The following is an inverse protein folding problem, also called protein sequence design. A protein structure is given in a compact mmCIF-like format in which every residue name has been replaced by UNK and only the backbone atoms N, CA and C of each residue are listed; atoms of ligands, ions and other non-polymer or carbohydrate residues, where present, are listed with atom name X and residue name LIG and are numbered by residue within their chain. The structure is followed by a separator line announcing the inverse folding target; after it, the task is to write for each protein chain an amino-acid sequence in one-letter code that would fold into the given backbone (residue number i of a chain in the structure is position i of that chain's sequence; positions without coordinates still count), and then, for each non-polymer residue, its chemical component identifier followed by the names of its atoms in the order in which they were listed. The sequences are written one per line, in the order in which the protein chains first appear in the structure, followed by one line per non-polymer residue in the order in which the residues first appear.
data_IF_847668329977
#
_entry.id   IF_847668329977
#
_cell.length_a   1.000
_cell.length_b   1.000
_cell.length_c   1.000
_cell.angle_alpha   90.00
_cell.angle_beta   90.00
_cell.angle_gamma   90.00
#
_symmetry.space_group_name_H-M   'P 1'
#
loop_
_entity.id
_entity.type
_entity.pdbx_description
1 polymer ?
#
# COMPACT_ATOMS: atom_id res chain seq x y z
N UNK A 1 -19.82 19.10 -3.29
CA UNK A 1 -18.47 18.05 -2.25
C UNK A 1 -18.81 16.59 -3.09
N UNK A 2 -18.12 16.16 -4.02
CA UNK A 2 -17.79 15.35 -4.39
C UNK A 2 -17.14 13.91 -3.38
N UNK A 3 -17.97 12.91 -2.94
CA UNK A 3 -17.26 12.08 -2.21
C UNK A 3 -15.99 11.49 -2.62
N UNK A 4 -14.62 11.47 -2.32
CA UNK A 4 -13.34 10.12 -2.79
C UNK A 4 -13.47 9.31 -1.58
N UNK A 5 -13.70 7.53 -1.90
CA UNK A 5 -13.60 6.73 -1.10
C UNK A 5 -12.46 6.54 -0.34
N UNK A 6 -12.76 6.77 0.80
CA UNK A 6 -11.16 6.88 1.93
C UNK A 6 -10.10 5.18 0.70
N UNK A 7 -10.44 4.24 0.41
CA UNK A 7 -10.45 3.73 -0.48
C UNK A 7 -9.22 3.81 -1.77
N UNK A 8 -10.49 4.86 -2.38
CA UNK A 8 -9.60 5.44 -3.68
C UNK A 8 -8.54 6.03 -3.02
N UNK A 9 -8.44 6.61 -2.23
CA UNK A 9 -6.82 7.83 -1.91
C UNK A 9 -5.65 6.44 -1.80
N UNK A 10 -5.95 5.27 -0.69
CA UNK A 10 -5.25 4.55 -0.21
C UNK A 10 -4.42 4.01 -2.14
N UNK A 11 -5.48 3.19 -2.64
CA UNK A 11 -5.44 3.12 -4.19
C UNK A 11 -4.08 3.83 -4.86
N UNK A 12 -4.86 4.88 -4.40
CA UNK A 12 -3.84 6.18 -5.81
C UNK A 12 -2.10 6.52 -4.97
N UNK A 13 -2.83 6.34 -3.75
CA UNK A 13 -1.47 6.19 -3.18
C UNK A 13 -0.21 5.08 -3.20
N UNK A 14 -0.72 4.22 -2.88
CA UNK A 14 0.17 2.71 -3.21
C UNK A 14 0.33 3.04 -4.66
N UNK A 15 -0.63 3.24 -5.94
CA UNK A 15 -0.23 2.82 -7.42
C UNK A 15 0.30 4.43 -8.04
N UNK A 16 0.99 5.29 -7.14
CA UNK A 16 0.76 6.75 -7.85
C UNK A 16 2.00 6.52 -8.35
N UNK A 17 2.20 7.19 -9.56
CA UNK A 17 3.93 6.86 -10.52
C UNK A 17 4.90 7.23 -9.57
N UNK A 18 4.40 8.44 -9.31
CA UNK A 18 5.74 9.10 -8.60
C UNK A 18 6.18 8.74 -7.21
N UNK A 19 5.73 7.32 -6.78
CA UNK A 19 5.86 6.82 -5.78
C UNK A 19 6.34 7.41 -4.69
N UNK A 20 5.69 8.79 -4.29
CA UNK A 20 6.15 9.33 -3.00
C UNK A 20 6.13 8.47 -1.74
N UNK A 21 6.99 9.00 -0.44
CA UNK A 21 6.87 8.40 0.63
C UNK A 21 5.42 8.31 1.18
N UNK A 22 4.88 7.82 1.87
CA UNK A 22 3.55 7.12 2.15
C UNK A 22 4.24 6.94 3.91
N UNK A 23 4.10 8.66 4.59
CA UNK A 23 4.15 8.40 6.14
C UNK A 23 2.93 7.82 6.80
N UNK A 24 1.69 7.54 6.05
CA UNK A 24 0.73 7.68 7.10
C UNK A 24 0.84 5.45 6.47
N UNK A 25 1.26 4.98 5.86
CA UNK A 25 1.76 3.57 6.22
C UNK A 25 3.03 3.02 6.90
N UNK A 26 2.69 2.29 7.57
CA UNK A 26 3.60 2.03 8.56
C UNK A 26 3.67 0.79 8.24
N UNK A 27 5.05 0.59 8.05
CA UNK A 27 6.08 -0.84 7.17
C UNK A 27 6.17 -1.74 8.67
N UNK A 28 5.45 -2.36 8.89
CA UNK A 28 5.83 -3.85 9.95
C UNK A 28 6.71 -4.87 8.80
N UNK A 29 7.84 -4.58 9.38
CA UNK A 29 8.60 -6.22 9.13
C UNK A 29 8.47 -7.17 10.14
N UNK A 30 7.67 -8.27 9.80
CA UNK A 30 7.85 -8.97 11.56
C UNK A 30 8.65 -9.75 11.53
N UNK A 31 9.40 -10.13 12.20
CA UNK A 31 10.24 -10.96 13.07
C UNK A 31 11.39 -10.30 13.08
N UNK A 32 12.59 -11.44 14.34
CA UNK A 32 14.02 -10.97 15.15
C UNK A 32 14.67 -10.37 14.31
N UNK A 33 14.65 -9.90 13.07
CA UNK A 33 15.45 -9.01 12.00
C UNK A 33 15.37 -7.67 12.48
N UNK A 34 13.76 -7.14 12.84
CA UNK A 34 13.70 -5.79 13.31
C UNK A 34 14.35 -5.67 14.16
N UNK A 35 14.69 -6.51 15.48
CA UNK A 35 15.11 -6.25 16.44
C UNK A 35 17.01 -6.13 16.48
N UNK A 36 17.04 -6.77 15.37
CA UNK A 36 19.01 -6.46 14.74
C UNK A 36 18.72 -5.10 14.13
N UNK A 37 17.64 -4.94 13.16
CA UNK A 37 17.83 -3.49 12.85
C UNK A 37 17.84 -2.70 13.48
N UNK A 38 16.71 -2.59 14.59
CA UNK A 38 16.81 -1.07 15.87
C UNK A 38 18.40 -0.91 15.88
N UNK A 39 19.16 -1.85 16.36
CA UNK A 39 20.78 -1.74 16.81
C UNK A 39 21.72 -1.47 15.41
N UNK A 40 21.40 -1.27 13.86
CA UNK A 40 22.15 -1.25 12.90
C UNK A 40 21.44 -0.03 12.55
N UNK A 41 19.72 0.64 12.86
CA UNK A 41 19.13 1.56 12.04
C UNK A 41 19.40 2.77 12.26
N UNK A 42 20.09 3.38 13.42
CA UNK A 42 20.09 5.06 13.68
C UNK A 42 21.36 5.46 12.78
N UNK A 43 22.32 4.51 12.29
CA UNK A 43 23.18 5.10 11.07
C UNK A 43 22.45 4.48 9.82
N UNK A 44 21.74 4.32 9.18
CA UNK A 44 20.93 4.03 7.94
C UNK A 44 19.43 4.08 8.07
N UNK A 45 19.37 5.33 7.05
CA UNK A 45 18.07 5.65 6.61
C UNK A 45 17.82 4.23 5.12
N UNK A 46 17.30 3.61 5.69
CA UNK A 46 16.60 2.32 4.97
C UNK A 46 15.58 2.74 4.92
N UNK A 47 15.29 3.39 3.64
CA UNK A 47 14.02 3.31 2.87
C UNK A 47 12.90 2.77 2.63
N UNK A 48 11.81 2.77 3.51
CA UNK A 48 10.88 1.81 3.59
C UNK A 48 10.82 0.88 1.89
N UNK A 49 10.57 -0.04 1.57
CA UNK A 49 9.85 -0.40 0.18
C UNK A 49 8.73 0.23 0.35
N UNK A 50 8.27 0.59 -0.75
CA UNK A 50 7.01 1.06 -1.52
C UNK A 50 6.35 -0.10 -1.08
N UNK A 51 4.83 0.00 -1.37
CA UNK A 51 3.83 -1.60 -1.27
C UNK A 51 3.71 -1.66 -2.75
N UNK A 52 4.25 -0.99 -4.11
CA UNK A 52 3.97 -0.95 -5.33
C UNK A 52 5.19 -0.92 -6.13
N UNK A 53 6.53 -1.27 -5.39
CA UNK A 53 7.72 -2.41 -5.54
C UNK A 53 7.29 -3.87 -5.55
N UNK A 54 6.36 -4.11 -5.20
CA UNK A 54 5.92 -5.58 -4.84
C UNK A 54 5.07 -6.30 -6.00
N UNK A 55 4.95 -7.33 -6.76
CA UNK A 55 4.40 -7.66 -7.47
C UNK A 55 2.77 -8.11 -6.95
N UNK A 56 2.85 -8.02 -5.81
CA UNK A 56 1.40 -8.73 -5.51
C UNK A 56 1.01 -7.80 -3.76
N UNK A 57 -0.35 -7.36 -3.96
CA UNK A 57 -0.25 -6.34 -2.45
C UNK A 57 -1.59 -7.11 -2.25
N UNK A 58 -1.76 -7.41 -0.84
CA UNK A 58 -3.12 -7.85 0.12
C UNK A 58 -3.08 -6.65 0.95
N UNK A 59 -4.65 -6.27 0.48
CA UNK A 59 -5.82 -5.56 0.92
C UNK A 59 -6.43 -6.14 2.22
N UNK A 60 -6.49 -6.23 3.40
CA UNK A 60 -7.59 -6.34 4.74
C UNK A 60 -8.40 -5.57 4.56
N UNK A 61 -9.08 -5.63 4.73
CA UNK A 61 -10.70 -4.32 5.27
C UNK A 61 -11.53 -5.29 6.49
N UNK A 62 -11.09 -4.51 7.40
CA UNK A 62 -11.99 -5.04 8.35
C UNK A 62 -13.07 -4.60 8.81
N UNK A 63 -14.54 -5.09 9.08
CA UNK A 63 -15.20 -3.80 9.25
C UNK A 63 -16.56 -4.26 8.02
N UNK A 64 -16.13 -4.78 6.72
CA UNK A 64 -17.30 -5.02 5.37
C UNK A 64 -16.38 -4.09 4.81
N UNK A 65 -17.05 -4.75 3.18
CA UNK A 65 -16.35 -4.12 2.36
C UNK A 65 -17.93 -3.70 1.60
N UNK A 66 -18.03 -2.71 0.76
CA UNK A 66 -19.24 -2.22 -0.15
C UNK A 66 -18.92 -2.72 -1.75
N UNK A 67 -20.20 -3.07 -2.57
CA UNK A 67 -19.88 -3.74 -3.61
C UNK A 67 -19.18 -2.31 -4.40
N UNK A 68 -19.53 -1.15 -4.36
CA UNK A 68 -19.01 -0.22 -4.83
C UNK A 68 -17.29 0.20 -4.85
N UNK A 69 -16.90 -0.10 -3.65
CA UNK A 69 -15.60 -0.45 -3.40
C UNK A 69 -14.92 -1.54 -4.31
N UNK A 70 -15.66 -2.86 -3.91
CA UNK A 70 -14.62 -3.86 -4.92
C UNK A 70 -14.78 -3.46 -6.51
N UNK A 71 -15.80 -2.98 -6.94
CA UNK A 71 -15.64 -2.17 -8.26
C UNK A 71 -14.59 -1.58 -8.29
N UNK A 72 -13.97 -0.55 -7.89
CA UNK A 72 -13.17 0.43 -7.57
C UNK A 72 -11.57 -0.33 -7.67
N UNK A 73 -11.42 -1.15 -6.49
CA UNK A 73 -10.39 -1.96 -6.80
C UNK A 73 -10.38 -2.19 -8.14
N UNK A 74 -11.15 -3.28 -8.96
CA UNK A 74 -11.08 -3.44 -9.72
C UNK A 74 -10.75 -3.05 -10.65
N UNK A 75 -11.27 -1.88 -10.96
CA UNK A 75 -10.81 -0.95 -12.33
C UNK A 75 -9.97 -0.06 -11.72
N UNK A 76 -9.43 -0.03 -10.75
CA UNK A 76 -7.82 0.20 -10.86
C UNK A 76 -6.58 -0.24 -10.72
N UNK A 77 -6.79 -2.14 -10.52
CA UNK A 77 -5.85 -2.94 -11.18
C UNK A 77 -6.02 -2.71 -12.31
N UNK A 78 -7.29 -2.42 -13.13
CA UNK A 78 -7.14 -3.44 -14.56
C UNK A 78 -7.13 -2.07 -14.89
N UNK A 79 -6.38 -0.94 -14.56
CA UNK A 79 -5.69 0.44 -15.34
C UNK A 79 -4.38 0.51 -14.95
N UNK A 80 -4.28 -0.38 -13.45
CA UNK A 80 -2.45 -0.01 -13.66
C UNK A 80 -1.41 -1.70 -13.74
N UNK A 81 -2.27 -2.31 -13.86
CA UNK A 81 -1.89 -4.08 -14.56
C UNK A 81 -2.46 -4.66 -15.52
N UNK A 82 -2.63 -4.11 -16.23
CA UNK A 82 -3.73 -5.02 -17.89
C UNK A 82 -3.29 -6.70 -17.94
N UNK A 83 -4.09 -7.30 -17.09
CA UNK A 83 -3.40 -8.90 -16.67
C UNK A 83 -3.67 -9.45 -14.99
N UNK A 84 -3.74 -8.53 -14.31
CA UNK A 84 -3.94 -9.39 -13.20
C UNK A 84 -5.28 -9.35 -12.66
N UNK A 85 -5.63 -10.38 -12.06
CA UNK A 85 -7.21 -10.50 -11.84
C UNK A 85 -7.17 -10.77 -10.01
#
# INVERSE_FOLDING_TARGET
ATYCPFLRQILQEVFHPDRPECPDIEHMSGGLTDLLKTGFSMFMKVSRPHPGDNPLVFLFLVGGVTPSEIRLIKETVATHKPGTQ
#
